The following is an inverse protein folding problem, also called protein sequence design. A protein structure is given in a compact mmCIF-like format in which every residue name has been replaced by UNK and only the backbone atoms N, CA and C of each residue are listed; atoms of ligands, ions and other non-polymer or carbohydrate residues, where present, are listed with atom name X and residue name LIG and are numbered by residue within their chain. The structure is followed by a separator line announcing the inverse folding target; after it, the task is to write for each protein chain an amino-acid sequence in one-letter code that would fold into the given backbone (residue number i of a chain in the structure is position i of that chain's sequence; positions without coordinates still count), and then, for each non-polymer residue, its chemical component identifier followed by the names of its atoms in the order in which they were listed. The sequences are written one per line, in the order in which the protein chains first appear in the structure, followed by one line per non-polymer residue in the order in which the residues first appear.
data_IF_074799366438
#
_entry.id   IF_074799366438
#
_cell.length_a   1.000
_cell.length_b   1.000
_cell.length_c   1.000
_cell.angle_alpha   90.00
_cell.angle_beta   90.00
_cell.angle_gamma   90.00
#
_symmetry.space_group_name_H-M   'P 1'
#
loop_
_entity.id
_entity.type
_entity.pdbx_description
1 polymer ?
#
# COMPACT_ATOMS: atom_id res chain seq x y z
N UNK A 1 -45.12 -28.31 15.67
CA UNK A 1 -43.95 -28.20 14.55
C UNK A 1 -43.10 -27.45 14.99
N UNK A 2 -41.90 -27.57 14.91
CA UNK A 2 -40.85 -26.43 15.27
C UNK A 2 -40.53 -26.03 13.98
N UNK A 3 -40.71 -24.18 14.12
CA UNK A 3 -39.96 -23.78 13.09
C UNK A 3 -39.12 -24.32 12.05
N UNK A 4 -38.85 -24.35 10.83
CA UNK A 4 -37.62 -24.60 10.02
C UNK A 4 -36.61 -24.40 10.46
N UNK A 5 -35.31 -24.11 11.05
CA UNK A 5 -34.05 -23.44 11.27
C UNK A 5 -33.79 -22.66 9.94
N UNK A 6 -33.95 -21.49 10.12
CA UNK A 6 -33.50 -20.52 9.30
C UNK A 6 -31.72 -20.73 9.17
N UNK A 7 -31.45 -21.48 8.31
CA UNK A 7 -30.10 -21.63 8.25
C UNK A 7 -29.30 -20.43 8.00
N UNK A 8 -28.17 -20.09 8.21
CA UNK A 8 -27.00 -18.78 7.65
C UNK A 8 -26.86 -18.95 6.10
N UNK A 9 -27.38 -20.24 5.69
CA UNK A 9 -27.32 -20.05 4.22
C UNK A 9 -28.22 -19.45 3.39
N UNK A 10 -29.21 -18.49 4.10
CA UNK A 10 -30.40 -18.21 3.46
C UNK A 10 -30.19 -16.79 3.49
N UNK A 11 -29.35 -16.24 4.10
CA UNK A 11 -28.97 -14.66 4.04
C UNK A 11 -28.59 -14.42 3.02
N UNK A 12 -28.80 -13.56 2.25
CA UNK A 12 -27.89 -12.44 0.68
C UNK A 12 -26.46 -12.39 1.15
N UNK A 13 -25.77 -12.31 0.66
CA UNK A 13 -24.44 -11.51 0.84
C UNK A 13 -24.41 -10.15 1.28
N UNK A 14 -25.68 -9.63 0.71
CA UNK A 14 -25.78 -8.24 0.94
C UNK A 14 -26.08 -7.70 2.36
N UNK A 15 -26.81 -8.81 2.97
CA UNK A 15 -26.93 -8.68 4.48
C UNK A 15 -25.55 -8.78 5.25
N UNK A 16 -25.08 -10.03 5.26
CA UNK A 16 -24.12 -10.45 5.29
C UNK A 16 -23.02 -9.12 5.48
N UNK A 17 -22.52 -8.36 4.23
CA UNK A 17 -21.42 -7.53 3.59
C UNK A 17 -22.06 -5.74 4.91
N UNK A 18 -23.34 -5.71 4.74
CA UNK A 18 -23.93 -4.73 5.85
C UNK A 18 -23.59 -4.84 7.58
N UNK A 19 -24.10 -6.07 7.94
CA UNK A 19 -23.18 -6.89 9.04
C UNK A 19 -21.90 -6.84 9.76
N UNK A 20 -21.35 -7.21 8.37
CA UNK A 20 -19.60 -7.46 8.61
C UNK A 20 -18.80 -6.10 8.70
N UNK A 21 -19.80 -4.77 7.79
CA UNK A 21 -19.22 -3.55 8.30
C UNK A 21 -19.63 -3.12 9.23
N UNK A 22 -20.53 -3.48 10.09
CA UNK A 22 -20.51 -2.86 11.25
C UNK A 22 -19.64 -3.34 12.47
N UNK A 23 -18.70 -4.62 12.25
CA UNK A 23 -17.50 -4.87 12.87
C UNK A 23 -16.32 -4.27 12.71
N UNK A 24 -16.43 -2.90 13.96
CA UNK A 24 -15.05 -1.96 14.13
C UNK A 24 -13.86 -2.66 13.72
N UNK A 25 -13.52 -3.58 14.92
CA UNK A 25 -12.25 -4.35 14.65
C UNK A 25 -11.78 -5.35 14.16
N UNK A 26 -10.84 -5.25 13.37
CA UNK A 26 -10.44 -6.43 12.17
C UNK A 26 -10.38 -7.47 13.03
N UNK A 27 -10.09 -7.73 13.81
CA UNK A 27 -10.13 -9.12 14.64
C UNK A 27 -11.19 -9.42 14.88
N UNK A 28 -12.63 -9.37 14.99
CA UNK A 28 -13.77 -9.63 14.93
C UNK A 28 -14.21 -10.10 13.66
N UNK A 29 -13.95 -9.11 12.70
CA UNK A 29 -13.83 -9.34 11.14
C UNK A 29 -12.91 -10.43 10.81
N UNK A 30 -11.82 -10.81 11.31
CA UNK A 30 -11.11 -12.34 11.13
C UNK A 30 -11.97 -13.29 11.88
N UNK A 31 -12.29 -13.36 13.23
CA UNK A 31 -13.07 -14.37 13.63
C UNK A 31 -14.20 -14.68 12.70
N UNK A 32 -15.34 -13.15 12.24
CA UNK A 32 -16.22 -13.86 11.38
C UNK A 32 -15.53 -14.55 10.10
N UNK A 33 -14.67 -14.26 9.68
CA UNK A 33 -13.74 -15.51 8.52
C UNK A 33 -13.73 -17.02 9.24
N UNK A 34 -14.08 -17.25 9.85
CA UNK A 34 -13.04 -18.06 10.22
C UNK A 34 -14.48 -19.02 10.36
N UNK A 35 -15.36 -18.79 10.67
CA UNK A 35 -16.98 -19.32 11.15
C UNK A 35 -17.09 -20.41 10.01
N UNK A 36 -17.22 -20.05 8.83
CA UNK A 36 -17.95 -20.77 7.91
C UNK A 36 -17.14 -19.69 6.07
N UNK A 37 -16.98 -21.15 5.06
CA UNK A 37 -16.68 -20.75 3.82
C UNK A 37 -17.19 -19.40 3.64
N UNK A 38 -18.83 -19.19 3.27
CA UNK A 38 -19.26 -18.38 2.88
C UNK A 38 -19.15 -16.98 3.54
N UNK A 39 -18.85 -16.81 4.95
CA UNK A 39 -18.82 -15.35 5.61
C UNK A 39 -17.30 -15.20 5.09
N UNK A 40 -16.23 -16.22 5.15
CA UNK A 40 -14.63 -15.93 4.41
C UNK A 40 -14.45 -15.57 2.91
N UNK A 41 -15.72 -15.65 2.23
CA UNK A 41 -15.85 -15.48 1.09
C UNK A 41 -16.29 -14.18 0.63
N UNK A 42 -17.28 -13.22 1.37
CA UNK A 42 -18.02 -12.31 2.09
C UNK A 42 -16.77 -11.10 2.48
N UNK A 43 -15.86 -11.76 2.95
CA UNK A 43 -14.91 -10.99 3.94
C UNK A 43 -13.97 -10.55 3.22
N UNK A 44 -13.52 -11.70 2.48
CA UNK A 44 -12.24 -11.97 1.16
C UNK A 44 -12.55 -10.83 0.08
N UNK A 45 -14.18 -10.31 -0.40
CA UNK A 45 -14.38 -10.20 -1.16
C UNK A 45 -13.81 -8.53 -0.99
N UNK A 46 -13.19 -8.15 -2.71
CA UNK A 46 -12.43 -7.00 -2.83
C UNK A 46 -13.17 -5.98 -2.34
N UNK A 47 -14.08 -5.46 -2.94
CA UNK A 47 -15.79 -4.58 -3.08
C UNK A 47 -15.77 -3.90 -1.44
N UNK A 48 -16.19 -5.53 -0.48
CA UNK A 48 -16.14 -5.27 0.84
C UNK A 48 -14.76 -5.37 1.35
N UNK A 49 -13.72 -5.25 1.38
CA UNK A 49 -12.93 -5.17 1.69
C UNK A 49 -12.23 -3.26 1.87
N UNK A 50 -12.95 -2.73 0.63
CA UNK A 50 -12.98 -1.65 0.10
C UNK A 50 -13.65 -0.39 1.05
N UNK A 51 -15.06 -1.21 0.93
CA UNK A 51 -16.10 -0.20 2.04
C UNK A 51 -15.32 -0.39 3.15
N UNK A 52 -15.12 -1.56 4.35
CA UNK A 52 -14.65 -1.30 5.42
C UNK A 52 -14.08 -0.90 5.71
N UNK A 53 -12.29 -0.53 4.76
CA UNK A 53 -11.35 0.24 4.87
C UNK A 53 -11.85 1.60 4.71
N UNK A 54 -12.90 2.19 4.07
CA UNK A 54 -13.45 3.48 3.97
C UNK A 54 -14.08 4.19 5.21
N UNK A 55 -15.10 2.67 6.05
CA UNK A 55 -15.30 3.19 6.85
C UNK A 55 -14.42 2.87 8.44
N UNK A 56 -13.51 2.33 8.46
CA UNK A 56 -12.69 2.49 9.29
C UNK A 56 -11.24 2.10 9.41
N UNK A 57 -10.53 3.15 9.44
CA UNK A 57 -9.42 3.30 8.24
C UNK A 57 -8.48 2.68 9.74
N UNK A 58 -7.53 1.83 8.77
CA UNK A 58 -5.67 1.16 9.15
C UNK A 58 -5.91 2.23 10.65
N UNK A 59 -5.65 1.29 11.85
CA UNK A 59 -5.03 1.92 13.06
C UNK A 59 -3.54 2.04 12.70
N UNK A 60 -3.12 2.96 13.07
CA UNK A 60 -1.66 3.55 13.25
C UNK A 60 -0.50 2.83 14.23
N UNK A 61 -0.21 1.73 13.72
CA UNK A 61 0.43 0.63 14.93
C UNK A 61 1.99 0.52 15.37
N UNK A 62 2.61 1.65 14.50
CA UNK A 62 3.79 2.04 15.27
C UNK A 62 4.66 3.04 13.97
N UNK A 63 6.27 3.45 14.56
CA UNK A 63 7.09 4.37 13.44
C UNK A 63 7.96 2.97 13.29
N UNK A 64 8.17 3.19 12.00
CA UNK A 64 9.17 2.33 11.15
C UNK A 64 10.61 3.51 11.07
N UNK A 65 11.58 3.01 11.74
CA UNK A 65 12.91 3.82 11.40
C UNK A 65 13.67 2.61 10.86
N UNK A 66 15.47 2.54 11.70
CA UNK A 66 16.11 1.39 11.49
C UNK A 66 15.24 0.17 12.16
N UNK A 67 14.51 0.11 12.95
CA UNK A 67 14.04 -0.74 13.64
C UNK A 67 12.13 -0.55 14.07
N UNK A 68 11.12 -1.26 14.15
CA UNK A 68 9.84 -0.78 14.41
C UNK A 68 9.68 -0.33 15.75
N UNK A 69 9.14 0.62 15.79
CA UNK A 69 9.01 0.94 17.15
C UNK A 69 6.96 1.12 17.69
N UNK A 70 6.47 -0.06 18.13
CA UNK A 70 5.15 -0.28 18.09
C UNK A 70 4.65 0.98 18.87
N UNK A 71 3.47 1.46 18.64
CA UNK A 71 2.17 2.27 19.49
C UNK A 71 1.86 1.71 21.09
N UNK A 72 2.41 2.04 21.99
CA UNK A 72 2.32 1.74 23.64
C UNK A 72 1.49 2.49 23.89
N UNK A 73 0.55 1.87 25.18
CA UNK A 73 -0.09 2.74 26.20
C UNK A 73 -0.17 3.91 26.67
N UNK A 74 -1.15 4.81 26.59
CA UNK A 74 -2.62 4.60 26.65
C UNK A 74 -2.75 4.68 24.91
N UNK A 75 -2.13 4.65 24.14
CA UNK A 75 -2.58 4.79 22.78
C UNK A 75 -3.58 3.21 22.26
N UNK A 76 -4.80 3.74 21.85
CA UNK A 76 -5.54 2.54 21.74
C UNK A 76 -5.47 1.62 20.57
N UNK A 77 -4.43 1.60 19.27
CA UNK A 77 -3.61 1.04 18.72
C UNK A 77 -2.71 0.16 19.49
N UNK A 78 -2.17 0.35 21.04
CA UNK A 78 -1.23 -0.32 21.05
C UNK A 78 -1.60 -1.73 21.49
N UNK A 79 -2.85 -2.31 21.35
CA UNK A 79 -2.93 -3.98 21.63
C UNK A 79 -2.86 -4.60 20.10
N UNK A 80 -3.03 -3.64 18.88
CA UNK A 80 -2.85 -4.17 17.84
C UNK A 80 -1.92 -4.10 17.55
N UNK A 81 -0.73 -3.44 18.28
CA UNK A 81 0.66 -2.99 17.43
C UNK A 81 1.58 -4.51 18.39
N UNK A 82 0.82 -4.98 19.69
CA UNK A 82 1.77 -5.87 20.05
C UNK A 82 1.86 -7.30 18.88
N UNK A 83 0.94 -6.92 18.44
CA UNK A 83 1.02 -8.51 16.95
C UNK A 83 2.30 -8.39 16.43
N UNK A 84 2.74 -6.75 16.12
CA UNK A 84 4.39 -7.10 15.36
C UNK A 84 5.27 -6.93 16.54
N UNK A 85 5.31 -7.47 17.49
CA UNK A 85 6.78 -7.32 18.25
C UNK A 85 7.32 -8.20 17.85
N UNK A 86 8.74 -7.09 17.34
CA UNK A 86 9.72 -7.87 17.17
C UNK A 86 10.11 -8.70 15.28
N UNK A 87 8.85 -8.03 14.67
CA UNK A 87 8.55 -8.36 13.57
C UNK A 87 9.26 -7.67 12.66
N UNK A 88 10.16 -7.97 11.35
CA UNK A 88 11.06 -7.28 10.45
C UNK A 88 10.28 -6.42 9.02
N UNK A 89 9.83 -5.48 9.56
CA UNK A 89 9.91 -4.83 7.58
C UNK A 89 10.39 -4.46 7.29
N UNK A 90 11.66 -4.73 7.24
CA UNK A 90 13.11 -4.68 6.21
C UNK A 90 12.76 -5.11 5.13
N UNK A 91 12.11 -5.99 5.15
CA UNK A 91 12.31 -6.67 3.71
C UNK A 91 13.41 -7.59 2.94
N UNK A 92 14.25 -7.61 4.04
CA UNK A 92 15.72 -8.11 3.36
C UNK A 92 15.88 -9.38 3.41
N UNK A 93 14.95 -10.10 4.05
CA UNK A 93 14.90 -11.66 3.62
C UNK A 93 13.85 -11.99 2.59
N UNK A 94 13.10 -11.20 2.17
CA UNK A 94 12.40 -11.31 0.63
C UNK A 94 13.19 -10.81 -0.67
N UNK A 95 13.99 -9.76 -0.29
CA UNK A 95 14.50 -8.94 -1.58
C UNK A 95 15.42 -9.64 -1.76
N UNK A 96 16.03 -9.59 -3.58
CA UNK A 96 17.42 -9.98 -4.11
C UNK A 96 18.14 -9.74 -3.09
N UNK A 97 19.40 -10.21 -2.67
CA UNK A 97 20.27 -9.96 -1.73
C UNK A 97 21.87 -10.58 -2.25
N UNK A 98 22.43 -9.51 -3.09
CA UNK A 98 23.78 -9.76 -3.26
C UNK A 98 25.01 -9.24 -2.30
N UNK A 99 26.27 -9.37 -2.54
CA UNK A 99 27.57 -8.82 -1.48
C UNK A 99 27.04 -6.90 -1.25
N UNK A 100 27.21 -6.37 -0.72
CA UNK A 100 27.52 -5.21 -0.48
C UNK A 100 26.32 -4.37 -1.33
N UNK A 101 24.62 -4.82 -1.21
CA UNK A 101 23.73 -4.74 -1.71
C UNK A 101 22.80 -4.56 -0.55
N UNK A 102 21.95 -3.56 -0.04
CA UNK A 102 20.68 -3.14 1.07
C UNK A 102 20.42 -2.69 0.59
N UNK A 103 18.94 -3.26 0.39
CA UNK A 103 17.69 -2.55 0.39
C UNK A 103 17.54 -1.59 1.10
N UNK A 104 16.69 -0.20 0.48
CA UNK A 104 16.33 1.03 1.77
C UNK A 104 15.04 1.10 1.87
N UNK A 105 14.45 1.17 3.24
CA UNK A 105 12.45 1.70 3.03
C UNK A 105 12.55 3.05 2.41
N UNK A 106 11.69 3.30 1.37
CA UNK A 106 11.69 4.59 1.62
C UNK A 106 9.82 5.40 1.44
N UNK A 107 9.17 4.18 1.96
CA UNK A 107 7.64 4.87 2.23
C UNK A 107 7.00 3.50 2.58
N UNK A 108 6.30 3.85 3.62
CA UNK A 108 5.48 2.79 3.68
C UNK A 108 3.53 3.09 3.79
N UNK A 109 2.78 2.84 2.73
CA UNK A 109 1.55 2.88 2.66
C UNK A 109 0.49 1.25 2.30
N UNK A 110 -0.55 1.28 3.62
CA UNK A 110 -1.18 0.72 3.42
C UNK A 110 -0.56 -0.99 3.76
N UNK A 111 -0.05 -0.59 4.60
CA UNK A 111 0.59 -2.17 4.97
C UNK A 111 2.00 -2.63 3.67
N UNK A 112 2.53 -1.72 3.10
CA UNK A 112 3.56 -2.41 2.14
C UNK A 112 4.45 -1.14 1.83
N UNK A 113 5.72 -1.84 1.77
CA UNK A 113 7.12 -1.12 2.09
C UNK A 113 7.40 -0.54 0.57
N UNK A 114 7.75 0.37 0.43
CA UNK A 114 8.36 0.77 -1.35
C UNK A 114 9.85 0.78 -0.83
N UNK A 115 10.80 -0.18 -1.49
CA UNK A 115 11.94 0.26 -1.01
C UNK A 115 13.23 0.28 -2.64
N UNK A 116 13.79 0.98 -1.99
CA UNK A 116 14.76 1.28 -2.92
C UNK A 116 16.16 0.24 -3.00
N UNK A 117 16.62 0.01 -3.92
CA UNK A 117 17.89 -0.91 -3.76
C UNK A 117 19.24 0.08 -4.06
N UNK A 118 20.05 -0.86 -3.95
CA UNK A 118 21.59 0.38 -4.17
C UNK A 118 21.83 0.57 -5.78
N UNK A 119 22.52 1.59 -5.56
CA UNK A 119 22.70 2.03 -7.35
C UNK A 119 23.92 1.09 -7.77
N UNK A 120 23.30 0.94 -9.43
CA UNK A 120 23.75 0.36 -10.29
C UNK A 120 25.15 0.96 -10.58
N UNK A 121 25.98 0.37 -10.56
CA UNK A 121 27.92 0.85 -10.41
C UNK A 121 28.02 0.65 -11.90
N UNK A 122 27.15 -0.37 -12.84
CA UNK A 122 27.78 -0.22 -14.13
C UNK A 122 26.81 0.83 -14.93
N UNK A 123 25.79 1.44 -15.01
CA UNK A 123 25.36 2.45 -15.43
C UNK A 123 25.58 4.05 -14.94
N UNK A 124 27.03 3.94 -15.53
CA UNK A 124 27.59 5.28 -15.39
C UNK A 124 26.46 7.10 -15.67
N UNK A 125 25.78 6.58 -16.19
CA UNK A 125 24.70 7.93 -17.02
C UNK A 125 23.67 7.66 -16.72
N UNK A 126 23.32 6.83 -15.99
CA UNK A 126 21.65 6.94 -14.90
C UNK A 126 21.51 5.90 -13.56
N UNK A 127 21.69 6.83 -12.67
CA UNK A 127 21.68 6.20 -11.22
C UNK A 127 19.93 5.91 -11.22
N UNK A 128 19.62 4.70 -12.55
CA UNK A 128 18.50 3.74 -12.30
C UNK A 128 18.19 3.07 -10.73
N UNK A 129 17.86 3.95 -9.44
CA UNK A 129 17.32 3.16 -8.65
C UNK A 129 16.66 2.13 -9.08
N UNK A 130 16.68 0.66 -8.80
CA UNK A 130 15.93 -0.35 -8.27
C UNK A 130 15.04 -0.16 -7.32
N UNK A 131 13.38 0.10 -7.76
CA UNK A 131 12.60 0.00 -6.88
C UNK A 131 11.73 -1.37 -6.98
N UNK A 132 11.51 -1.42 -5.38
CA UNK A 132 10.30 -3.00 -5.12
C UNK A 132 9.63 -2.53 -4.25
N UNK A 133 8.35 -2.76 -4.39
CA UNK A 133 6.96 -3.09 -3.73
C UNK A 133 6.93 -4.62 -3.05
N UNK A 134 7.17 -3.84 -1.49
CA UNK A 134 7.34 -5.53 -0.73
C UNK A 134 6.30 -5.42 0.07
N UNK A 135 5.13 -6.57 0.22
CA UNK A 135 4.15 -6.82 0.82
C UNK A 135 5.37 -7.63 2.39
N UNK A 136 5.69 -7.47 3.49
CA UNK A 136 6.58 -7.85 4.76
C UNK A 136 5.36 -8.84 4.88
N UNK A 137 4.55 -8.49 5.30
CA UNK A 137 3.20 -9.75 5.87
C UNK A 137 3.13 -10.95 5.08
N UNK A 138 3.03 -11.15 4.15
CA UNK A 138 2.85 -12.19 3.17
C UNK A 138 4.50 -12.64 2.48
N UNK A 139 5.04 -12.34 2.72
CA UNK A 139 6.38 -12.30 2.24
C UNK A 139 6.61 -12.22 0.77
N UNK A 140 6.09 -11.06 0.12
CA UNK A 140 5.61 -11.05 -1.20
C UNK A 140 6.22 -9.94 -1.74
N UNK A 141 6.78 -9.59 -2.82
CA UNK A 141 7.47 -8.66 -3.25
C UNK A 141 7.61 -8.56 -4.77
N UNK A 142 7.35 -7.18 -5.67
CA UNK A 142 7.12 -6.83 -6.99
C UNK A 142 8.11 -5.97 -7.31
N UNK A 143 9.55 -6.87 -8.11
CA UNK A 143 10.34 -5.14 -8.69
C UNK A 143 9.53 -4.68 -10.12
N UNK A 144 9.91 -3.43 -9.51
CA UNK A 144 9.70 -2.16 -10.43
C UNK A 144 10.37 -2.26 -11.80
N UNK A 145 9.55 -1.74 -12.86
CA UNK A 145 10.48 -1.69 -13.97
C UNK A 145 11.46 -0.78 -14.02
N UNK A 146 12.79 -1.01 -14.60
CA UNK A 146 13.61 0.68 -14.51
C UNK A 146 12.54 1.51 -15.67
N UNK A 147 13.15 2.61 -15.14
CA UNK A 147 12.58 3.68 -16.00
C UNK A 147 13.02 3.59 -17.53
N UNK A 148 11.40 4.14 -18.17
CA UNK A 148 11.64 3.47 -19.38
C UNK A 148 13.44 4.33 -20.10
N UNK A 149 13.69 3.78 -21.35
CA UNK A 149 14.15 4.64 -22.06
C UNK A 149 14.17 5.96 -22.68
N UNK A 150 12.63 6.11 -23.34
CA UNK A 150 12.27 7.48 -23.42
C UNK A 150 12.18 8.75 -22.04
N UNK A 151 12.33 7.89 -21.12
CA UNK A 151 12.32 9.16 -19.64
C UNK A 151 13.85 9.24 -19.37
N UNK A 152 14.62 8.55 -19.72
CA UNK A 152 15.97 8.09 -19.93
C UNK A 152 16.75 9.45 -20.85
N UNK A 153 16.09 9.94 -21.83
CA UNK A 153 16.31 10.78 -23.12
C UNK A 153 16.02 12.03 -22.37
N UNK A 154 15.08 12.01 -21.27
CA UNK A 154 14.87 13.64 -20.82
C UNK A 154 15.73 13.49 -19.06
N UNK A 155 16.91 12.57 -19.11
CA UNK A 155 17.52 12.61 -18.05
C UNK A 155 18.92 13.39 -17.83
N UNK A 156 19.42 13.96 -19.05
CA UNK A 156 19.83 15.36 -18.91
C UNK A 156 19.96 16.27 -18.25
N UNK A 157 18.29 16.40 -18.27
CA UNK A 157 17.67 17.27 -17.47
C UNK A 157 17.16 16.80 -15.68
N UNK A 158 16.98 15.43 -16.17
CA UNK A 158 16.46 14.99 -14.69
C UNK A 158 18.32 14.47 -13.58
N UNK A 159 18.60 15.55 -12.43
CA UNK A 159 19.44 14.96 -11.83
C UNK A 159 18.57 13.87 -10.81
N UNK A 160 18.81 12.65 -11.45
CA UNK A 160 18.09 11.94 -10.79
C UNK A 160 18.85 11.29 -9.05
N UNK A 161 19.60 12.46 -8.59
CA UNK A 161 20.29 12.08 -7.16
C UNK A 161 19.53 12.63 -6.53
N UNK A 162 18.91 13.16 -6.98
CA UNK A 162 17.46 13.54 -6.17
C UNK A 162 15.29 13.02 -6.20
N UNK A 163 15.50 11.73 -6.75
CA UNK A 163 14.46 11.11 -7.02
C UNK A 163 13.90 10.62 -5.87
N UNK A 164 13.11 11.39 -5.53
CA UNK A 164 12.06 11.20 -4.84
C UNK A 164 10.98 10.02 -4.99
N UNK A 165 10.87 8.87 -4.04
CA UNK A 165 9.74 7.74 -4.49
C UNK A 165 8.97 8.01 -3.36
N UNK A 166 7.34 7.48 -3.27
CA UNK A 166 6.45 6.91 -2.60
C UNK A 166 4.97 6.19 -3.17
N UNK A 167 4.46 6.07 -2.16
CA UNK A 167 3.07 5.05 -2.56
C UNK A 167 1.71 5.73 -2.06
N UNK A 168 1.47 5.74 -3.48
CA UNK A 168 0.07 6.67 -3.83
C UNK A 168 -1.42 5.87 -4.02
N UNK A 169 -2.75 6.40 -3.48
CA UNK A 169 -3.71 5.37 -3.75
C UNK A 169 -3.65 5.37 -5.26
N UNK A 170 -4.08 4.06 -5.87
CA UNK A 170 -4.32 3.96 -7.05
C UNK A 170 -5.98 4.09 -7.69
N UNK A 171 -6.13 4.41 -9.02
CA UNK A 171 -7.24 5.10 -9.36
C UNK A 171 -8.40 4.16 -9.76
N UNK A 172 -7.84 2.79 -9.72
CA UNK A 172 -8.80 1.61 -10.49
C UNK A 172 -10.18 1.64 -9.50
N UNK A 173 -11.54 1.66 -10.16
CA UNK A 173 -12.41 0.71 -9.23
C UNK A 173 -12.44 -0.82 -9.51
N UNK A 174 -11.43 -1.38 -9.99
CA UNK A 174 -11.64 -3.08 -9.85
C UNK A 174 -10.67 -3.56 -8.98
N UNK A 175 -9.59 -2.87 -7.97
CA UNK A 175 -8.87 -3.39 -6.96
C UNK A 175 -9.08 -2.15 -5.86
N UNK A 176 -9.10 -3.10 -4.70
CA UNK A 176 -9.29 -1.71 -3.49
C UNK A 176 -7.79 -1.80 -3.02
N UNK A 177 -6.87 -2.44 -3.43
CA UNK A 177 -5.50 -1.99 -3.16
C UNK A 177 -4.71 -2.21 -4.30
N UNK A 178 -5.19 -0.93 -5.25
CA UNK A 178 -4.71 -0.49 -6.74
C UNK A 178 -3.55 0.57 -5.87
N UNK A 179 -2.44 0.45 -5.64
CA UNK A 179 -1.56 1.78 -5.47
C UNK A 179 -0.64 2.05 -6.51
N UNK A 180 -0.09 2.91 -6.77
CA UNK A 180 0.57 3.50 -8.09
C UNK A 180 1.61 3.96 -6.96
N UNK A 181 3.36 4.03 -7.57
CA UNK A 181 4.56 4.05 -6.89
C UNK A 181 4.94 5.82 -7.92
N UNK A 182 4.75 6.90 -7.55
CA UNK A 182 5.20 7.86 -7.87
C UNK A 182 6.52 8.07 -7.35
N UNK A 183 6.84 8.86 -8.39
CA UNK A 183 8.83 8.85 -9.16
C UNK A 183 8.35 10.35 -9.23
N UNK A 184 9.51 11.21 -8.41
CA UNK A 184 9.72 12.49 -8.82
C UNK A 184 10.72 12.96 -8.79
N UNK A 185 11.07 14.08 -10.10
CA UNK A 185 12.50 14.50 -10.66
C UNK A 185 12.18 15.64 -10.82
N UNK A 186 13.22 15.99 -11.11
CA UNK A 186 13.81 17.99 -11.28
C UNK A 186 12.62 18.78 -12.17
N UNK A 187 12.18 18.35 -13.56
CA UNK A 187 11.18 18.31 -13.95
C UNK A 187 10.07 17.82 -14.39
N UNK A 188 9.41 16.94 -13.25
CA UNK A 188 8.43 15.99 -13.68
C UNK A 188 8.08 14.76 -12.59
N UNK A 189 7.30 14.93 -12.49
CA UNK A 189 6.29 13.21 -11.84
C UNK A 189 5.26 12.70 -12.81
N UNK A 190 6.40 11.16 -11.64
CA UNK A 190 5.87 10.00 -13.29
C UNK A 190 5.13 9.05 -12.32
N UNK A 191 4.02 8.06 -12.65
CA UNK A 191 3.29 7.29 -11.77
C UNK A 191 3.47 6.03 -12.56
N UNK A 192 3.77 4.70 -11.55
CA UNK A 192 4.23 3.22 -12.25
C UNK A 192 2.50 2.61 -11.58
N UNK A 193 1.60 1.82 -12.65
CA UNK A 193 1.28 0.94 -11.85
C UNK A 193 2.11 0.21 -11.48
N UNK A 194 1.28 -0.23 -10.29
CA UNK A 194 1.94 -2.04 -9.92
C UNK A 194 1.70 -3.03 -10.45
N UNK A 195 0.41 -3.31 -11.04
CA UNK A 195 -0.08 -4.29 -11.50
C UNK A 195 -0.08 -4.41 -13.27
N UNK A 196 0.49 -3.62 -13.54
CA UNK A 196 0.64 -3.74 -15.62
C UNK A 196 1.92 -3.19 -15.32
N UNK A 197 2.76 -2.75 -14.68
CA UNK A 197 3.92 -2.03 -14.72
C UNK A 197 4.18 -0.99 -15.66
N UNK A 198 2.79 -0.10 -16.17
CA UNK A 198 3.00 0.69 -17.13
C UNK A 198 3.20 2.16 -16.55
N UNK A 199 4.29 2.71 -17.15
CA UNK A 199 4.75 4.04 -16.62
C UNK A 199 3.97 5.33 -17.56
N UNK A 200 3.76 5.76 -16.80
CA UNK A 200 2.83 6.86 -16.96
C UNK A 200 3.36 8.85 -16.79
N UNK A 201 3.70 9.61 -17.64
CA UNK A 201 3.94 10.71 -17.02
C UNK A 201 2.20 11.40 -16.46
N UNK A 202 2.99 12.33 -14.94
CA UNK A 202 1.62 12.65 -14.44
C UNK A 202 1.64 13.96 -14.38
N UNK A 203 2.93 14.60 -14.31
CA UNK A 203 3.16 16.07 -14.03
C UNK A 203 4.01 17.08 -14.68
N UNK A 204 4.08 17.99 -14.98
CA UNK A 204 5.27 19.40 -15.24
C UNK A 204 5.92 19.71 -13.86
N UNK A 205 7.24 19.83 -13.85
CA UNK A 205 7.64 20.42 -12.36
C UNK A 205 8.35 21.98 -12.56
N UNK A 206 7.94 22.79 -12.48
CA UNK A 206 8.57 24.12 -12.82
C UNK A 206 9.84 24.51 -11.92
N UNK A 207 10.05 23.75 -10.58
CA UNK A 207 11.10 23.73 -9.91
C UNK A 207 11.21 22.37 -9.28
N UNK A 208 12.61 22.12 -8.84
CA UNK A 208 13.03 21.24 -7.69
C UNK A 208 12.37 21.26 -6.11
N UNK A 209 11.19 21.23 -6.41
CA UNK A 209 10.53 21.49 -4.30
C UNK A 209 9.98 19.89 -4.19
N UNK A 210 10.25 19.49 -2.93
CA UNK A 210 9.59 18.15 -2.04
C UNK A 210 8.06 18.15 -2.07
N UNK A 211 7.59 17.97 -3.42
CA UNK A 211 6.11 17.71 -4.07
C UNK A 211 4.70 16.95 -2.92
N UNK A 212 3.97 17.29 -2.38
CA UNK A 212 3.15 16.53 -1.49
C UNK A 212 2.14 16.14 -2.81
N UNK A 213 1.53 14.98 -2.99
CA UNK A 213 0.25 14.24 -3.56
C UNK A 213 -0.92 15.33 -2.93
N UNK A 214 -1.59 16.03 -3.49
CA UNK A 214 -2.80 16.62 -3.45
C UNK A 214 -3.86 15.50 -3.61
N UNK A 215 -4.42 14.85 -2.91
CA UNK A 215 -4.93 13.87 -2.87
C UNK A 215 -6.57 13.97 -2.29
N UNK A 216 -7.29 14.24 -3.32
CA UNK A 216 -8.96 13.73 -2.71
C UNK A 216 -9.65 15.20 -2.77
N UNK A 217 -10.94 15.22 -2.08
CA UNK A 217 -11.14 16.58 -2.41
C UNK A 217 -11.64 17.10 -0.81
N UNK A 218 -11.27 17.95 -0.38
CA UNK A 218 -11.51 18.60 1.08
C UNK A 218 -13.54 18.57 1.58
N UNK A 219 -13.19 17.85 3.04
CA UNK A 219 -14.77 17.41 3.41
C UNK A 219 -15.57 18.47 3.25
N UNK A 220 -15.42 19.68 3.07
CA UNK A 220 -16.44 20.13 2.21
C UNK A 220 -17.18 20.45 0.75
N UNK A 221 -15.93 19.58 -0.04
CA UNK A 221 -16.77 19.48 -1.26
C UNK A 221 -16.55 17.86 -1.90
N UNK A 222 -16.37 17.13 -0.60
CA UNK A 222 -17.53 15.45 -0.43
C UNK A 222 -19.00 15.69 0.12
N UNK A 223 -19.16 15.06 -1.13
CA UNK A 223 -21.07 14.28 -1.51
C UNK A 223 -21.07 13.99 0.47
N UNK A 224 -21.98 14.28 1.21
CA UNK A 224 -22.38 13.67 2.50
C UNK A 224 -22.95 12.34 2.42
N UNK A 225 -21.74 11.77 3.06
CA UNK A 225 -21.34 10.08 3.45
C UNK A 225 -22.83 9.98 3.48
N UNK A 226 -23.71 9.21 3.39
CA UNK A 226 -25.16 8.92 4.04
C UNK A 226 -25.03 7.23 4.58
#
# INVERSE_FOLDING_TARGET
MAPPATSMADIPDVMLEEIFLRLTAAEDLARASTTCPSFRRVIADHAFLRRYRALHPPPLIGLLQDTFSPAQPPHPSAVAARAFLGFDFSCSSILPSTPGHTWRPVDFFDGRALLVGPPNKEDRQFWVKDLAVCDPIHHRYVLLPAIPDDLKALAPQLDLLTLEAFLAPGQNEEGPLSFRVMCVAQFGCFSVDVKTLQVEFFAELSKHLPGRLYAGFPPSLCAPTI
#
